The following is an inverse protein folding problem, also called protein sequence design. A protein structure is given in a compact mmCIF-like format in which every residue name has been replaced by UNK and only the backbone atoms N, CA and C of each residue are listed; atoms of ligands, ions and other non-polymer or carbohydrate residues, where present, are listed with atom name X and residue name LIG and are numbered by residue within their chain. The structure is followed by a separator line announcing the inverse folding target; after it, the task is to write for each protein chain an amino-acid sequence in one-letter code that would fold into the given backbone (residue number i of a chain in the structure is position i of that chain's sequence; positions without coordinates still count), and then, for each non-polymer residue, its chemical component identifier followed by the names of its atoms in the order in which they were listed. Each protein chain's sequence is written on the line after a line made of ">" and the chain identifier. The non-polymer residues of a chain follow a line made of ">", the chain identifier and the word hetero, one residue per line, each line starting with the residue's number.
data_IF_801087271684
#
_entry.id   IF_801087271684
#
_cell.length_a   1.000
_cell.length_b   1.000
_cell.length_c   1.000
_cell.angle_alpha   90.00
_cell.angle_beta   90.00
_cell.angle_gamma   90.00
#
_symmetry.space_group_name_H-M   'P 1'
#
loop_
_entity.id
_entity.type
_entity.pdbx_description
1 polymer ?
#
# COMPACT_ATOMS: atom_id res chain seq x y z
N UNK A 1 -0.39 26.74 0.45
CA UNK A 1 -0.14 25.83 -0.80
C UNK A 1 1.42 25.46 -0.86
N UNK A 2 2.23 26.38 -0.99
CA UNK A 2 3.75 25.97 -1.40
C UNK A 2 4.36 25.08 -0.40
N UNK A 3 3.87 24.36 0.53
CA UNK A 3 4.34 23.65 1.39
C UNK A 3 4.51 22.65 1.16
N UNK A 4 2.77 22.11 0.71
CA UNK A 4 2.44 20.90 0.06
C UNK A 4 2.84 20.30 -0.61
N UNK A 5 2.86 21.49 -1.78
CA UNK A 5 3.79 20.74 -2.99
C UNK A 5 5.30 20.18 -3.32
N UNK A 6 6.10 20.80 -2.44
CA UNK A 6 7.47 20.66 -1.62
C UNK A 6 7.31 18.84 -1.09
N UNK A 7 6.64 18.94 -0.40
CA UNK A 7 6.13 17.63 0.23
C UNK A 7 5.94 16.28 -0.51
N UNK A 8 4.84 16.91 -1.77
CA UNK A 8 4.55 15.54 -2.68
C UNK A 8 5.70 15.49 -3.57
N UNK A 9 6.67 16.54 -3.73
CA UNK A 9 7.54 16.37 -4.65
C UNK A 9 8.94 15.55 -3.61
N UNK A 10 8.45 15.26 -3.17
CA UNK A 10 9.70 15.08 -1.75
C UNK A 10 9.86 13.49 -2.01
N UNK A 11 8.09 13.41 -1.68
CA UNK A 11 7.52 12.08 -1.01
C UNK A 11 7.72 11.03 -2.39
N UNK A 12 7.25 11.81 -3.99
CA UNK A 12 7.57 11.16 -5.17
C UNK A 12 9.01 11.60 -5.65
N UNK A 13 9.89 12.28 -5.52
CA UNK A 13 11.56 12.08 -5.38
C UNK A 13 11.66 11.00 -4.48
N UNK A 14 11.65 10.41 -3.67
CA UNK A 14 12.26 9.73 -2.85
C UNK A 14 11.63 7.92 -3.43
N UNK A 15 10.40 8.17 -3.80
CA UNK A 15 9.94 7.05 -4.94
C UNK A 15 10.30 6.63 -5.41
N UNK A 16 10.82 7.45 -7.04
CA UNK A 16 11.67 7.59 -7.95
C UNK A 16 12.93 6.98 -7.44
N UNK A 17 13.92 7.72 -6.78
CA UNK A 17 14.95 7.84 -6.44
C UNK A 17 14.74 5.82 -6.00
N UNK A 18 14.61 5.75 -5.16
CA UNK A 18 13.80 4.21 -4.60
C UNK A 18 13.97 3.04 -5.98
N UNK A 19 12.90 3.59 -7.05
CA UNK A 19 12.91 2.94 -8.23
C UNK A 19 14.07 2.76 -9.15
N UNK A 20 14.66 4.06 -9.10
CA UNK A 20 15.96 4.13 -10.14
C UNK A 20 17.14 3.28 -9.66
N UNK A 21 17.52 3.30 -8.17
CA UNK A 21 18.15 2.25 -7.90
C UNK A 21 18.49 1.13 -7.94
N UNK A 22 16.40 0.47 -8.11
CA UNK A 22 16.91 -1.14 -8.89
C UNK A 22 16.79 -1.18 -10.24
N UNK A 23 16.64 -0.91 -10.91
CA UNK A 23 16.51 -0.65 -12.12
C UNK A 23 18.21 -1.16 -12.45
N UNK A 24 19.34 -0.96 -11.85
CA UNK A 24 20.55 -1.50 -12.35
C UNK A 24 20.86 -2.65 -11.60
N UNK A 25 19.89 -3.88 -11.43
CA UNK A 25 19.96 -5.49 -10.90
C UNK A 25 19.40 -6.15 -11.53
N UNK A 26 18.21 -5.72 -12.42
CA UNK A 26 17.20 -6.98 -13.25
C UNK A 26 18.28 -7.24 -14.68
N UNK A 27 19.05 -7.92 -14.79
CA UNK A 27 19.66 -8.22 -16.07
C UNK A 27 20.16 -9.60 -15.46
N UNK A 28 18.61 -10.79 -15.92
CA UNK A 28 18.65 -12.13 -15.80
C UNK A 28 17.23 -12.81 -15.37
N UNK A 29 16.59 -12.93 -16.52
CA UNK A 29 15.35 -13.59 -16.82
C UNK A 29 14.63 -14.07 -18.12
N UNK A 30 15.29 -15.59 -17.62
CA UNK A 30 14.82 -16.61 -18.93
C UNK A 30 13.28 -16.78 -19.71
N UNK A 31 13.30 -16.93 -20.25
CA UNK A 31 12.53 -17.16 -21.22
C UNK A 31 11.24 -17.80 -20.77
N UNK A 32 9.75 -17.75 -21.07
CA UNK A 32 8.35 -18.10 -20.72
C UNK A 32 8.01 -18.74 -21.98
N UNK A 33 7.59 -20.26 -22.18
CA UNK A 33 7.22 -20.77 -22.89
C UNK A 33 6.13 -22.34 -22.32
N UNK A 34 6.56 -22.17 -21.27
CA UNK A 34 5.57 -23.76 -21.29
C UNK A 34 4.73 -24.07 -20.25
N UNK A 35 4.47 -22.75 -19.28
CA UNK A 35 3.62 -22.85 -17.83
C UNK A 35 2.32 -22.48 -17.65
N UNK A 36 1.39 -22.13 -18.91
CA UNK A 36 0.47 -20.92 -19.12
C UNK A 36 -0.98 -21.72 -18.44
N UNK A 37 -1.21 -23.66 -18.44
CA UNK A 37 -2.33 -24.48 -18.04
C UNK A 37 -2.40 -25.23 -16.87
N UNK A 38 -1.06 -24.72 -16.30
CA UNK A 38 -0.95 -25.58 -14.68
C UNK A 38 -0.62 -24.64 -13.66
N UNK A 39 -0.82 -23.54 -13.79
CA UNK A 39 -0.39 -22.41 -12.68
C UNK A 39 -1.67 -21.88 -12.54
N UNK A 40 -2.61 -21.64 -12.94
CA UNK A 40 -3.82 -20.70 -12.44
C UNK A 40 -4.63 -21.54 -11.57
N UNK A 41 -4.70 -23.13 -11.25
CA UNK A 41 -4.60 -23.84 -10.04
C UNK A 41 -4.35 -23.55 -8.70
N UNK A 42 -2.78 -23.60 -9.19
CA UNK A 42 -1.96 -23.84 -8.06
C UNK A 42 -1.60 -22.36 -7.45
N UNK A 43 -1.73 -21.05 -8.02
CA UNK A 43 -1.47 -20.17 -8.14
C UNK A 43 -2.36 -19.63 -6.39
N UNK A 44 -3.33 -19.81 -6.56
CA UNK A 44 -4.46 -19.82 -5.49
C UNK A 44 -4.24 -20.20 -3.98
N UNK A 45 -3.11 -21.57 -4.17
CA UNK A 45 -2.91 -21.94 -3.11
C UNK A 45 -1.43 -21.86 -2.33
N UNK A 46 -0.98 -20.89 -2.57
CA UNK A 46 0.58 -20.07 -1.92
C UNK A 46 0.39 -18.89 -1.37
N UNK A 47 -0.57 -18.36 -0.74
CA UNK A 47 -0.50 -17.38 0.19
C UNK A 47 -0.16 -18.18 1.44
N UNK A 48 1.26 -18.60 2.08
CA UNK A 48 1.71 -19.03 2.98
C UNK A 48 1.20 -18.07 4.28
N UNK A 49 0.24 -18.61 4.83
CA UNK A 49 -0.24 -18.12 6.29
C UNK A 49 0.55 -17.67 6.98
N UNK A 50 1.87 -18.65 7.44
CA UNK A 50 2.74 -18.31 8.55
C UNK A 50 3.81 -17.05 8.38
N UNK A 51 3.88 -16.38 6.99
CA UNK A 51 4.90 -15.44 6.88
C UNK A 51 3.53 -13.75 6.51
N UNK A 52 2.42 -14.30 6.64
CA UNK A 52 1.09 -12.60 6.61
C UNK A 52 1.48 -12.14 7.88
N UNK A 53 1.99 -12.49 9.04
CA UNK A 53 2.50 -11.45 9.73
C UNK A 53 3.42 -10.54 9.47
N UNK A 54 4.62 -11.36 9.02
CA UNK A 54 6.08 -10.27 8.91
C UNK A 54 5.75 -9.21 8.00
N UNK A 55 5.15 -10.09 6.75
CA UNK A 55 4.50 -8.48 5.78
C UNK A 55 3.32 -7.78 5.65
N UNK A 56 2.90 -7.90 6.90
CA UNK A 56 1.73 -7.06 7.70
C UNK A 56 2.55 -6.48 8.24
N UNK A 57 3.90 -6.68 9.13
CA UNK A 57 4.24 -6.02 9.81
C UNK A 57 5.75 -4.72 8.96
N UNK A 58 5.72 -5.54 7.97
CA UNK A 58 7.14 -4.68 7.05
C UNK A 58 5.42 -3.61 6.38
N UNK A 59 4.33 -3.70 5.93
CA UNK A 59 3.50 -2.95 4.77
C UNK A 59 3.79 -1.80 6.52
N UNK A 60 2.69 -2.26 7.24
CA UNK A 60 2.65 -1.21 8.74
C UNK A 60 3.83 -0.35 8.69
N UNK A 61 5.02 -0.46 8.68
CA UNK A 61 6.05 0.13 8.61
C UNK A 61 6.19 1.02 7.67
N UNK A 62 6.18 0.63 6.60
CA UNK A 62 6.52 1.46 5.17
C UNK A 62 5.32 2.69 5.10
N UNK A 63 3.94 2.53 5.59
CA UNK A 63 2.86 3.32 5.40
C UNK A 63 2.99 4.31 6.34
N UNK A 64 3.03 3.90 7.80
CA UNK A 64 3.39 4.60 8.83
C UNK A 64 4.28 5.37 8.18
N UNK A 65 5.33 5.02 8.04
CA UNK A 65 6.50 6.00 7.45
C UNK A 65 6.16 7.30 5.90
N UNK A 66 5.51 6.71 5.27
CA UNK A 66 4.91 7.78 4.30
C UNK A 66 3.74 8.57 4.65
N UNK A 67 2.87 7.71 5.62
CA UNK A 67 1.83 8.72 6.49
C UNK A 67 2.73 9.67 7.56
N UNK A 68 4.20 9.38 7.89
CA UNK A 68 5.07 10.28 8.69
C UNK A 68 5.02 11.68 8.16
N UNK A 69 5.40 11.23 6.91
CA UNK A 69 6.08 12.22 6.16
C UNK A 69 5.01 13.48 5.93
N UNK A 70 3.82 13.00 5.40
CA UNK A 70 2.38 13.85 5.13
C UNK A 70 2.16 14.56 6.24
N UNK A 71 2.14 13.93 7.55
CA UNK A 71 1.56 14.21 8.79
C UNK A 71 2.65 15.30 8.99
N UNK A 72 3.87 15.25 9.03
CA UNK A 72 4.40 16.19 9.40
C UNK A 72 4.60 17.38 8.67
N UNK A 73 4.47 17.54 7.38
CA UNK A 73 4.21 18.26 6.29
C UNK A 73 3.45 19.36 6.38
N UNK A 74 1.94 18.62 6.85
CA UNK A 74 0.79 19.28 6.55
C UNK A 74 0.50 19.66 8.20
N UNK A 75 1.16 19.14 9.45
CA UNK A 75 1.05 19.36 10.40
C UNK A 75 -0.07 19.02 10.83
N UNK A 76 -0.30 17.79 10.64
CA UNK A 76 -1.63 16.61 11.26
C UNK A 76 -0.96 16.44 12.44
N UNK A 77 -1.92 16.16 13.47
CA UNK A 77 -1.87 15.67 15.11
C UNK A 77 -1.35 13.92 14.51
N UNK A 78 -0.25 13.73 15.28
CA UNK A 78 0.88 12.73 15.40
C UNK A 78 -0.41 11.27 15.72
N UNK A 79 -1.76 11.35 15.85
CA UNK A 79 -2.89 10.44 16.49
C UNK A 79 -3.44 9.58 15.00
N UNK A 80 -3.15 10.61 13.85
CA UNK A 80 -3.45 10.09 12.24
C UNK A 80 -2.12 8.91 12.34
N UNK A 81 -0.80 8.70 12.29
CA UNK A 81 -0.19 7.67 12.02
C UNK A 81 -1.04 6.42 13.03
N UNK A 82 -1.85 6.78 14.25
CA UNK A 82 -2.12 5.62 15.04
C UNK A 82 -3.06 4.98 13.80
N UNK A 83 -3.96 5.83 12.96
CA UNK A 83 -5.09 5.48 12.11
C UNK A 83 -4.96 4.52 11.18
N UNK A 84 -3.66 4.95 10.77
CA UNK A 84 -3.04 4.58 9.84
C UNK A 84 -2.92 2.90 9.85
N UNK A 85 -1.86 2.57 11.03
CA UNK A 85 -1.67 1.17 11.63
C UNK A 85 -2.95 0.55 11.97
N UNK A 86 -4.19 1.06 12.72
CA UNK A 86 -5.23 0.48 12.65
C UNK A 86 -6.28 0.07 11.26
N UNK A 87 -6.40 0.79 10.71
CA UNK A 87 -6.76 0.65 9.38
C UNK A 87 -5.87 -0.38 8.15
N UNK A 88 -4.92 -0.57 8.57
CA UNK A 88 -3.87 -1.68 8.38
C UNK A 88 -4.04 -2.79 8.67
N UNK A 89 -4.35 -2.75 10.35
CA UNK A 89 -4.39 -4.05 10.89
C UNK A 89 -5.55 -5.15 10.37
N UNK A 90 -6.57 -3.92 10.20
CA UNK A 90 -8.31 -4.45 10.32
C UNK A 90 -8.19 -4.52 8.72
N UNK A 91 -8.03 -3.73 7.89
CA UNK A 91 -8.07 -4.13 6.10
C UNK A 91 -7.62 -5.19 5.51
N UNK A 92 -6.38 -5.05 5.88
CA UNK A 92 -5.06 -6.44 4.93
C UNK A 92 -5.58 -7.37 5.16
N UNK A 93 -5.73 -8.03 6.52
CA UNK A 93 -6.44 -9.46 6.43
C UNK A 93 -7.38 -9.88 5.98
N UNK A 94 -8.57 -8.97 5.86
CA UNK A 94 -9.41 -8.94 4.79
C UNK A 94 -9.28 -8.76 3.82
N UNK A 95 -8.20 -7.93 2.63
CA UNK A 95 -7.86 -8.07 1.25
C UNK A 95 -7.37 -9.43 1.13
N UNK A 96 -6.93 -9.74 1.81
CA UNK A 96 -5.77 -11.11 1.77
C UNK A 96 -6.75 -12.46 1.92
N UNK A 97 -7.64 -12.48 2.86
CA UNK A 97 -8.82 -13.42 2.36
C UNK A 97 -9.80 -13.54 1.47
N UNK A 98 -10.00 -12.28 1.03
CA UNK A 98 -11.26 -11.91 0.53
C UNK A 98 -11.16 -12.38 -1.03
N UNK A 99 -10.00 -10.94 -1.50
CA UNK A 99 -9.53 -10.83 -3.02
C UNK A 99 -9.31 -12.13 -4.05
N UNK A 100 -7.98 -12.83 -3.36
CA UNK A 100 -7.36 -14.32 -3.76
C UNK A 100 -8.70 -15.15 -4.62
N UNK A 101 -9.91 -15.18 -3.68
CA UNK A 101 -11.22 -16.09 -4.22
C UNK A 101 -11.54 -15.16 -5.12
N UNK A 102 -11.64 -14.30 -5.73
CA UNK A 102 -12.17 -13.82 -7.14
C UNK A 102 -11.72 -14.75 -8.35
N UNK A 103 -12.87 -14.99 -9.15
CA UNK A 103 -12.43 -15.53 -10.41
C UNK A 103 -12.09 -15.01 -11.58
N UNK A 104 -11.23 -14.16 -11.16
CA UNK A 104 -10.42 -12.68 -12.13
C UNK A 104 -8.93 -13.08 -12.29
N UNK A 105 -8.56 -12.05 -13.63
CA UNK A 105 -7.12 -12.64 -13.59
C UNK A 105 -6.37 -11.98 -12.34
N UNK A 106 -4.97 -12.49 -11.90
CA UNK A 106 -3.97 -12.10 -11.09
C UNK A 106 -3.72 -10.41 -10.72
N UNK A 107 -3.69 -9.71 -12.28
CA UNK A 107 -3.42 -8.43 -12.79
C UNK A 107 -4.83 -7.40 -12.45
N UNK A 108 -5.99 -8.30 -12.41
CA UNK A 108 -7.43 -7.76 -11.63
C UNK A 108 -7.36 -7.90 -10.32
N UNK A 109 -7.05 -8.72 -9.60
CA UNK A 109 -6.70 -8.64 -8.32
C UNK A 109 -6.27 -7.93 -7.88
N UNK A 110 -4.62 -8.08 -8.34
CA UNK A 110 -3.86 -6.79 -7.60
C UNK A 110 -4.96 -5.09 -7.72
N UNK A 111 -5.06 -4.87 -9.20
CA UNK A 111 -6.23 -3.75 -9.09
C UNK A 111 -7.08 -3.25 -8.09
N UNK A 112 -7.74 -4.63 -8.14
CA UNK A 112 -9.18 -4.33 -7.54
C UNK A 112 -8.99 -4.29 -5.85
N UNK A 113 -7.48 -5.11 -5.51
CA UNK A 113 -7.07 -4.85 -4.03
C UNK A 113 -6.88 -2.99 -3.85
N UNK A 114 -6.02 -2.99 -4.52
CA UNK A 114 -4.83 -1.55 -4.37
C UNK A 114 -5.93 -0.15 -4.73
N UNK A 115 -7.05 -0.09 -5.33
CA UNK A 115 -8.32 0.38 -5.08
C UNK A 115 -8.98 0.39 -3.65
N UNK A 116 -9.03 -0.60 -3.42
CA UNK A 116 -10.01 -0.99 -2.44
C UNK A 116 -8.94 -0.61 -1.43
N UNK A 117 -7.88 -0.98 -0.95
CA UNK A 117 -7.16 -0.55 0.12
C UNK A 117 -7.36 1.03 -0.36
N UNK A 118 -7.19 1.68 -0.84
CA UNK A 118 -6.57 3.46 -0.78
C UNK A 118 -8.32 3.94 -0.78
N UNK A 119 -9.73 3.12 -1.15
CA UNK A 119 -10.57 3.91 -0.62
C UNK A 119 -11.17 3.03 0.51
N UNK A 120 -11.25 2.19 0.96
CA UNK A 120 -11.28 2.00 2.14
C UNK A 120 -10.76 1.97 3.52
N UNK A 121 -8.93 2.07 3.34
CA UNK A 121 -8.70 2.99 4.74
C UNK A 121 -8.89 4.55 4.68
N UNK A 122 -8.97 5.17 3.35
CA UNK A 122 -9.71 6.54 3.46
C UNK A 122 -10.68 6.71 4.05
N UNK A 123 -11.77 6.29 3.97
CA UNK A 123 -12.95 6.10 4.64
C UNK A 123 -12.92 5.31 6.15
N UNK A 124 -12.08 4.84 6.39
CA UNK A 124 -11.91 3.84 7.72
C UNK A 124 -11.43 5.07 9.15
N UNK A 125 -9.93 5.97 8.12
CA UNK A 125 -9.32 6.76 9.01
C UNK A 125 -10.13 8.17 9.30
N UNK A 126 -11.13 8.35 7.93
CA UNK A 126 -12.06 9.21 8.08
C UNK A 126 -13.32 9.31 9.63
N UNK A 127 -13.65 7.99 9.39
CA UNK A 127 -14.39 7.75 10.08
C UNK A 127 -14.34 7.94 11.60
N UNK A 128 -13.38 6.99 11.76
CA UNK A 128 -12.17 6.91 13.25
C UNK A 128 -12.09 8.34 13.66
N UNK A 129 -12.00 9.30 12.81
CA UNK A 129 -11.35 10.45 12.92
C UNK A 129 -12.05 11.13 13.39
N UNK A 130 -13.28 11.10 13.13
CA UNK A 130 -14.41 12.33 13.75
C UNK A 130 -14.44 12.52 15.18
N UNK A 131 -14.51 11.69 15.91
CA UNK A 131 -14.01 11.59 17.72
C UNK A 131 -13.08 12.18 17.89
N UNK A 132 -11.65 12.12 17.61
CA UNK A 132 -10.60 12.13 17.76
C UNK A 132 -9.81 13.23 17.10
N UNK A 133 -9.69 13.60 15.91
CA UNK A 133 -8.95 14.48 14.94
C UNK A 133 -9.82 15.16 13.97
N UNK A 134 -9.38 16.48 14.00
CA UNK A 134 -10.00 17.10 12.76
C UNK A 134 -8.96 16.94 11.52
N UNK A 135 -9.33 15.32 11.09
CA UNK A 135 -8.91 14.95 9.59
C UNK A 135 -10.32 15.03 8.59
N UNK A 136 -9.91 16.04 7.36
CA UNK A 136 -11.21 15.99 6.47
C UNK A 136 -11.28 14.69 5.46
N UNK A 137 -11.92 14.24 4.93
CA UNK A 137 -11.77 12.91 3.81
C UNK A 137 -10.67 12.93 2.68
N UNK A 138 -10.73 14.27 2.45
CA UNK A 138 -9.92 14.71 1.34
C UNK A 138 -8.19 14.16 2.08
N UNK A 139 -7.60 14.78 3.52
CA UNK A 139 -7.02 14.38 4.11
C UNK A 139 -6.30 13.43 3.92
N UNK A 140 -7.63 12.07 4.50
CA UNK A 140 -7.35 10.89 4.85
C UNK A 140 -7.45 9.96 3.17
N UNK A 141 -7.86 10.64 2.45
CA UNK A 141 -7.30 9.93 0.55
C UNK A 141 -6.44 10.23 0.40
N UNK A 142 -5.89 11.85 0.77
CA UNK A 142 -4.61 11.64 0.15
C UNK A 142 -3.20 11.00 0.85
N UNK A 143 -3.57 10.93 2.15
CA UNK A 143 -2.78 10.31 3.47
C UNK A 143 -2.57 8.75 2.57
N UNK A 144 -3.87 7.94 2.41
CA UNK A 144 -3.89 6.25 1.57
C UNK A 144 -3.33 6.13 0.42
N UNK A 145 -3.52 7.05 -0.11
CA UNK A 145 -3.11 7.32 -1.88
C UNK A 145 -1.64 7.35 -1.30
N UNK A 146 -0.85 7.99 -0.47
CA UNK A 146 0.46 8.32 -0.93
C UNK A 146 0.94 6.87 -0.15
N UNK A 147 0.54 6.25 1.16
CA UNK A 147 1.00 4.98 1.59
C UNK A 147 0.90 3.90 0.66
N UNK A 148 -0.66 3.81 -0.14
CA UNK A 148 -0.41 2.56 -0.58
C UNK A 148 0.56 2.61 -1.88
N UNK A 149 0.39 4.24 -2.69
CA UNK A 149 1.87 4.24 -3.70
C UNK A 149 3.06 4.10 -3.39
N UNK A 150 3.18 4.32 -2.10
CA UNK A 150 4.74 4.00 -1.70
C UNK A 150 4.42 2.68 -1.11
N UNK A 151 4.33 1.90 -0.77
CA UNK A 151 4.19 0.52 -0.30
C UNK A 151 3.80 -0.12 -1.81
N UNK A 152 3.20 0.06 -2.59
CA UNK A 152 3.13 -0.53 -4.42
C UNK A 152 4.34 -0.52 -4.69
N UNK A 153 5.11 0.87 -5.08
CA UNK A 153 6.65 1.04 -5.31
C UNK A 153 7.39 0.53 -4.81
N UNK A 154 7.56 0.36 -3.71
CA UNK A 154 8.82 -0.66 -2.50
C UNK A 154 8.43 -2.25 -2.85
N UNK A 155 7.26 -2.14 -3.26
CA UNK A 155 6.86 -4.13 -3.85
C UNK A 155 7.83 -4.16 -5.23
N UNK A 156 8.11 -3.13 -5.47
CA UNK A 156 9.02 -3.56 -6.99
C UNK A 156 10.40 -4.04 -6.76
N UNK A 157 10.84 -2.85 -5.41
CA UNK A 157 12.36 -3.19 -4.93
C UNK A 157 12.43 -4.07 -4.61
N UNK A 158 11.62 -5.10 -4.38
CA UNK A 158 12.02 -6.23 -3.06
C UNK A 158 11.76 -8.00 -4.54
#
# INVERSE_FOLDING_TARGET
>A
MIRFNRCIRLILLIAIVLSHSVVAHTDRIPSPRNLQSAEFGNQIRYFDTDSLPFYLFLTIILESFFAGIYVLCVKLPKKVILLVVLANIVLYPFAWLTFPRLPVSYESVIFIVEVFAVVSEAAFMYLLAKKFCPLSFRQAFIISFLMNMGSFLSGFLI
#
